data_IF_000715099541
#
_entry.id   IF_000715099541
#
_cell.length_a   1.000
_cell.length_b   1.000
_cell.length_c   1.000
_cell.angle_alpha   90.00
_cell.angle_beta   90.00
_cell.angle_gamma   90.00
#
_symmetry.space_group_name_H-M   'P 1'
#
loop_
_entity.id
_entity.type
_entity.pdbx_description
1 polymer ?
#
# COMPACT_ATOMS: atom_id res chain seq x y z
N UNK A 1 -19.94 9.06 -3.05
CA UNK A 1 -19.05 8.04 -3.40
C UNK A 1 -17.42 8.22 -3.14
N UNK A 2 -16.96 7.13 -2.78
CA UNK A 2 -15.22 7.52 -2.58
C UNK A 2 -14.35 7.96 -3.50
N UNK A 3 -13.30 8.93 -2.93
CA UNK A 3 -12.49 9.93 -3.51
C UNK A 3 -11.76 8.94 -4.16
N UNK A 4 -11.19 9.44 -5.70
CA UNK A 4 -10.51 8.60 -6.69
C UNK A 4 -9.00 8.63 -6.24
N UNK A 5 -8.18 7.66 -6.01
CA UNK A 5 -6.91 7.85 -4.85
C UNK A 5 -5.92 7.42 -6.69
N UNK A 6 -4.88 8.52 -6.83
CA UNK A 6 -3.67 7.89 -7.73
C UNK A 6 -2.63 7.42 -6.75
N UNK A 7 -2.96 6.04 -6.85
CA UNK A 7 -2.23 4.83 -6.10
C UNK A 7 -0.94 4.65 -5.95
N UNK A 8 0.65 4.58 -6.40
CA UNK A 8 1.43 4.68 -6.53
C UNK A 8 2.30 3.57 -6.22
N UNK A 9 3.43 2.74 -6.62
CA UNK A 9 4.31 2.36 -6.04
C UNK A 9 5.36 2.87 -5.24
N UNK A 10 5.07 2.31 -4.16
CA UNK A 10 6.00 3.17 -2.75
C UNK A 10 4.86 3.58 -1.62
N UNK A 11 3.91 4.20 -2.27
CA UNK A 11 2.82 4.61 -1.33
C UNK A 11 2.60 3.16 0.12
N UNK A 12 2.19 4.02 1.08
CA UNK A 12 1.84 2.99 1.89
C UNK A 12 0.10 3.39 2.04
N UNK A 13 -0.75 2.46 2.44
CA UNK A 13 -1.81 2.44 2.87
C UNK A 13 -1.90 1.31 3.85
N UNK A 14 -3.17 2.09 4.94
CA UNK A 14 -4.24 1.74 5.69
C UNK A 14 -4.92 0.68 5.41
N UNK A 15 -5.26 -0.49 5.19
CA UNK A 15 -6.05 -1.68 5.07
C UNK A 15 -7.27 -2.30 6.28
N UNK A 16 -8.12 -1.55 6.21
CA UNK A 16 -8.91 -1.62 7.57
C UNK A 16 -9.21 -2.90 7.64
N UNK A 17 -9.65 -3.61 7.03
CA UNK A 17 -10.15 -5.07 7.12
C UNK A 17 -9.90 -5.78 7.92
N UNK A 18 -8.26 -5.47 7.29
CA UNK A 18 -6.61 -6.65 7.81
C UNK A 18 -6.32 -5.87 8.96
N UNK A 19 -6.77 -4.78 9.61
CA UNK A 19 -6.25 -4.34 10.29
C UNK A 19 -4.67 -3.82 10.53
N UNK A 20 -4.38 -3.83 9.04
CA UNK A 20 -2.92 -3.97 8.43
C UNK A 20 -2.47 -2.99 7.83
N UNK A 21 -1.23 -2.21 7.93
CA UNK A 21 -0.56 -1.42 7.12
C UNK A 21 0.08 -2.40 5.76
N UNK A 22 -0.09 -1.76 4.63
CA UNK A 22 0.31 -2.59 3.19
C UNK A 22 1.04 -1.46 2.38
N UNK A 23 1.83 -1.55 1.70
CA UNK A 23 2.69 -1.20 0.74
C UNK A 23 2.29 -1.42 -0.58
N UNK A 24 2.04 -0.46 -1.90
CA UNK A 24 1.77 -1.01 -2.92
C UNK A 24 3.42 -1.55 -3.71
N UNK A 25 3.29 -1.92 -3.83
CA UNK A 25 4.75 -2.82 -4.45
C UNK A 25 4.17 -3.16 -6.06
N UNK A 26 3.62 -3.17 -6.68
CA UNK A 26 3.44 -2.38 -8.52
C UNK A 26 1.66 -2.15 -8.76
N UNK A 27 1.55 -1.69 -9.53
CA UNK A 27 0.64 -1.28 -10.62
C UNK A 27 0.36 -2.06 -11.64
N UNK A 28 -1.41 -2.68 -12.17
CA UNK A 28 -1.36 -2.98 -13.31
C UNK A 28 -2.16 -2.46 -14.07
N UNK A 29 -2.17 -2.25 -15.26
CA UNK A 29 -3.36 -1.91 -16.02
C UNK A 29 -4.63 -2.85 -16.24
N UNK A 30 -5.74 -2.55 -16.60
CA UNK A 30 -7.07 -3.46 -16.48
C UNK A 30 -7.26 -3.12 -17.61
N UNK A 31 -7.88 -2.04 -18.25
CA UNK A 31 -8.60 -1.94 -19.71
C UNK A 31 -7.55 -0.55 -20.44
N UNK A 32 -8.02 -0.34 -21.54
CA UNK A 32 -7.64 1.08 -22.10
C UNK A 32 -8.32 2.24 -21.73
N UNK A 33 -8.22 2.89 -21.01
CA UNK A 33 -8.81 3.76 -20.50
C UNK A 33 -9.05 4.04 -18.75
N UNK A 34 -8.94 2.74 -18.45
CA UNK A 34 -9.26 2.33 -16.89
C UNK A 34 -7.76 2.73 -16.24
N UNK A 35 -8.45 3.08 -15.03
CA UNK A 35 -7.39 3.62 -13.88
C UNK A 35 -6.39 2.31 -13.52
N UNK A 36 -5.27 2.16 -13.23
CA UNK A 36 -4.86 0.94 -12.76
C UNK A 36 -4.94 0.30 -11.44
N UNK A 37 -4.90 -0.78 -11.82
CA UNK A 37 -5.28 -1.70 -9.95
C UNK A 37 -3.42 -1.46 -9.52
N UNK A 38 -3.97 -1.93 -8.18
CA UNK A 38 -2.80 -2.29 -6.98
C UNK A 38 -2.63 -3.75 -6.49
N UNK A 39 -1.43 -3.49 -6.15
CA UNK A 39 -0.80 -4.84 -5.36
C UNK A 39 -0.48 -4.52 -4.10
N UNK A 40 -0.88 -5.20 -3.42
CA UNK A 40 0.01 -4.68 -1.48
C UNK A 40 0.93 -5.79 -1.49
N UNK A 41 1.82 -5.44 -0.43
CA UNK A 41 2.46 -6.38 0.61
C UNK A 41 2.16 -6.04 1.55
N UNK A 42 1.23 -6.79 2.80
CA UNK A 42 1.19 -6.20 4.01
C UNK A 42 2.24 -6.39 5.14
N UNK A 43 1.87 -5.71 5.65
CA UNK A 43 3.14 -5.94 6.86
C UNK A 43 4.25 -7.03 7.50
N UNK A 44 3.16 -7.80 7.41
CA UNK A 44 3.15 -9.65 8.04
C UNK A 44 3.32 -10.31 6.59
N UNK A 45 3.66 -9.68 5.58
CA UNK A 45 4.58 -9.99 4.39
C UNK A 45 3.38 -11.19 3.55
N UNK A 46 2.22 -11.18 4.03
CA UNK A 46 0.90 -11.36 2.89
C UNK A 46 1.36 -10.64 2.28
N UNK A 47 1.12 -11.26 0.46
CA UNK A 47 0.84 -10.69 -0.70
C UNK A 47 -0.61 -10.61 -0.69
N UNK A 48 -1.36 -9.54 -1.01
CA UNK A 48 -2.82 -8.93 -1.22
C UNK A 48 -2.84 -8.16 -2.89
N UNK A 49 -2.21 -9.15 -3.53
CA UNK A 49 -2.99 -9.03 -5.00
C UNK A 49 -4.04 -8.75 -5.33
N UNK A 50 -4.40 -7.34 -6.03
CA UNK A 50 -5.54 -7.35 -7.72
C UNK A 50 -6.59 -6.48 -7.21
N UNK A 51 -6.14 -5.36 -6.27
CA UNK A 51 -7.18 -4.47 -6.02
C UNK A 51 -7.17 -3.40 -7.15
N UNK A 52 -8.68 -3.70 -7.70
CA UNK A 52 -9.20 -2.37 -8.96
C UNK A 52 -9.13 -0.82 -8.09
N UNK A 53 -9.12 -0.28 -8.69
CA UNK A 53 -8.76 1.28 -8.71
C UNK A 53 -10.35 1.72 -7.93
N UNK A 54 -11.55 0.78 -8.29
CA UNK A 54 -12.80 1.02 -7.15
C UNK A 54 -12.59 0.82 -5.80
N UNK A 55 -12.35 -0.74 -5.97
CA UNK A 55 -11.64 -1.40 -4.95
C UNK A 55 -10.76 -0.56 -3.46
N UNK A 56 -9.39 -0.33 -4.37
CA UNK A 56 -8.70 0.37 -3.76
C UNK A 56 -9.16 2.01 -3.42
N UNK A 57 -10.22 2.85 -4.00
CA UNK A 57 -10.39 3.90 -3.59
C UNK A 57 -11.53 3.52 -2.08
N UNK A 58 -12.27 1.88 -2.08
CA UNK A 58 -13.25 1.92 -0.94
C UNK A 58 -12.79 1.06 -0.15
N UNK A 59 -11.53 0.39 -0.26
CA UNK A 59 -11.06 0.07 1.06
C UNK A 59 -9.75 0.39 1.77
N UNK A 60 -8.94 0.95 0.94
CA UNK A 60 -7.53 1.07 1.45
C UNK A 60 -7.46 2.67 1.39
N UNK A 61 -7.09 3.27 2.63
CA UNK A 61 -6.57 4.88 3.29
C UNK A 61 -5.27 4.91 2.87
N UNK A 62 -4.91 5.99 2.08
CA UNK A 62 -3.52 6.45 1.96
C UNK A 62 -2.99 6.74 2.86
N UNK A 63 -1.65 6.65 3.54
CA UNK A 63 -0.56 6.73 4.47
C UNK A 63 0.20 7.96 3.99
N UNK A 64 0.57 7.68 2.56
CA UNK A 64 1.31 8.40 1.46
C UNK A 64 3.16 7.51 1.24
N UNK A 65 3.39 8.35 0.59
CA UNK A 65 5.07 7.89 -0.12
C UNK A 65 5.75 7.40 1.23
N UNK A 66 6.31 6.29 1.20
CA UNK A 66 7.09 6.04 2.18
C UNK A 66 8.62 5.68 1.60
N UNK A 67 8.99 6.23 0.26
CA UNK A 67 10.38 6.47 0.31
C UNK A 67 10.70 5.00 -0.74
N UNK A 68 9.64 4.42 -0.72
CA UNK A 68 10.13 3.00 -1.26
C UNK A 68 10.24 2.96 -2.93
N UNK A 69 11.58 2.48 -3.60
CA UNK A 69 11.54 2.71 -5.26
C UNK A 69 11.92 1.13 -5.21
N UNK A 70 10.65 0.37 -5.82
CA UNK A 70 11.11 -1.15 -5.84
C UNK A 70 10.30 -1.29 -7.64
N UNK A 71 11.27 -2.25 -7.97
CA UNK A 71 10.68 -3.01 -9.24
C UNK A 71 10.59 -4.54 -9.36
N UNK A 72 9.20 -4.70 -9.34
CA UNK A 72 8.70 -5.97 -9.25
C UNK A 72 8.97 -6.94 -10.47
N UNK A 73 9.35 -8.00 -10.54
CA UNK A 73 9.77 -9.08 -11.45
C UNK A 73 8.94 -10.20 -11.25
N UNK A 74 8.48 -10.49 -9.95
CA UNK A 74 7.60 -11.61 -9.77
C UNK A 74 7.73 -12.12 -8.63
N UNK A 75 6.65 -13.17 -7.70
CA UNK A 75 6.51 -13.45 -6.81
C UNK A 75 7.25 -13.76 -5.86
N UNK A 76 8.52 -14.95 -6.78
CA UNK A 76 9.41 -15.60 -5.73
C UNK A 76 10.59 -14.19 -5.38
N UNK A 77 10.75 -13.31 -6.55
CA UNK A 77 11.37 -12.17 -5.58
C UNK A 77 10.84 -11.63 -4.53
N UNK A 78 9.35 -11.66 -4.93
CA UNK A 78 8.93 -10.35 -3.89
C UNK A 78 9.19 -11.19 -2.42
N UNK A 79 8.63 -12.51 -2.15
CA UNK A 79 8.73 -13.58 -1.54
C UNK A 79 10.53 -13.33 -0.68
N UNK A 80 11.17 -13.61 -1.02
CA UNK A 80 12.82 -13.07 -0.80
C UNK A 80 12.74 -11.65 -0.56
N UNK A 81 12.56 -11.04 -1.23
CA UNK A 81 13.04 -9.22 -0.60
C UNK A 81 12.54 -9.43 0.33
N UNK A 82 11.23 -9.44 0.27
CA UNK A 82 10.59 -9.53 2.39
C UNK A 82 11.24 -10.52 2.85
N UNK A 83 11.69 -11.50 3.09
CA UNK A 83 12.78 -13.01 3.85
C UNK A 83 14.09 -11.75 4.09
N UNK A 84 14.17 -10.69 3.41
CA UNK A 84 15.52 -10.09 3.70
C UNK A 84 15.36 -8.84 4.21
N UNK A 85 14.32 -8.64 4.11
CA UNK A 85 14.21 -6.98 4.90
C UNK A 85 14.40 -5.62 3.84
N UNK A 86 13.98 -6.00 2.79
CA UNK A 86 13.72 -4.87 1.74
C UNK A 86 13.25 -3.36 1.93
N UNK A 87 11.55 -4.52 2.30
CA UNK A 87 10.91 -3.08 2.94
C UNK A 87 10.91 -3.05 4.05
N UNK A 88 12.13 -3.11 4.96
CA UNK A 88 12.10 -2.91 6.31
C UNK A 88 11.83 -1.45 6.76
N UNK A 89 12.64 -0.10 5.71
CA UNK A 89 12.26 0.88 6.20
C UNK A 89 10.98 1.59 5.49
N UNK A 90 10.55 1.00 4.64
CA UNK A 90 9.12 1.20 4.28
C UNK A 90 8.08 1.20 4.92
N UNK A 91 8.17 -0.49 5.81
CA UNK A 91 7.11 -0.40 6.79
C UNK A 91 7.17 0.67 7.70
N UNK A 92 8.53 0.27 8.40
CA UNK A 92 8.59 1.75 9.48
C UNK A 92 8.35 2.84 9.53
N UNK A 93 8.24 3.60 8.34
CA UNK A 93 7.90 4.75 7.56
C UNK A 93 6.21 4.75 7.42
N UNK A 94 5.69 3.68 7.00
CA UNK A 94 4.12 3.31 6.89
C UNK A 94 3.36 3.44 8.26
N UNK A 95 4.46 3.10 9.40
CA UNK A 95 3.49 2.96 10.95
C UNK A 95 3.81 4.11 11.46
N UNK A 96 4.54 5.46 10.89
CA UNK A 96 4.83 6.26 11.48
C UNK A 96 3.92 7.28 10.88
N UNK A 97 3.87 7.09 9.52
CA UNK A 97 2.80 7.58 8.97
C UNK A 97 1.52 7.13 9.39
N UNK A 98 0.63 6.18 10.11
CA UNK A 98 -0.28 5.76 10.27
C UNK A 98 -0.63 6.51 11.83
N UNK A 99 1.06 6.26 12.79
CA UNK A 99 0.79 7.10 14.32
C UNK A 99 0.31 8.85 14.30
N UNK A 100 1.24 9.54 13.20
CA UNK A 100 0.84 10.66 12.65
C UNK A 100 -0.77 11.12 12.05
N UNK A 101 -1.51 10.52 11.29
CA UNK A 101 -2.52 10.68 11.33
C UNK A 101 -3.14 10.02 12.29
N UNK A 102 -3.14 9.06 13.48
CA UNK A 102 -4.28 8.90 14.73
C UNK A 102 -4.26 10.05 15.43
N UNK A 103 -2.72 10.56 16.09
CA UNK A 103 -2.58 11.47 16.54
C UNK A 103 -3.13 13.24 16.00
N UNK A 104 -2.99 13.67 15.14
CA UNK A 104 -3.69 14.54 14.11
C UNK A 104 -5.43 14.54 14.42
N UNK A 105 -5.85 13.30 14.21
CA UNK A 105 -7.44 12.90 14.37
C UNK A 105 -7.93 12.93 16.18
N UNK A 106 -7.08 12.77 17.00
CA UNK A 106 -7.30 12.53 18.14
C UNK A 106 -7.01 14.23 18.46
N UNK A 107 -6.48 14.70 18.06
CA UNK A 107 -6.25 16.11 18.19
C UNK A 107 -7.33 17.63 18.37
N UNK A 108 -8.42 16.96 17.52
CA UNK A 108 -9.78 17.66 16.62
C UNK A 108 -10.41 17.24 17.10
N UNK A 109 -10.62 16.27 18.34
CA UNK A 109 -11.71 15.92 19.48
C UNK A 109 -11.95 16.64 20.53
#
# INVERSE_FOLDING_TARGET
>A
MPQSQDLVVGEAVYYARERAVGLIYTTYERGRHERPGVQLLLSDGRDLSGFSAEEADQFLQPLGDTGLRYEFANVGQLARDYQRGVFGQAFHNARVLLLARELASSSTR
#
